data_IF_748987436610
#
_entry.id   IF_748987436610
#
_cell.length_a   1.000
_cell.length_b   1.000
_cell.length_c   1.000
_cell.angle_alpha   90.00
_cell.angle_beta   90.00
_cell.angle_gamma   90.00
#
_symmetry.space_group_name_H-M   'P 1'
#
loop_
_entity.id
_entity.type
_entity.pdbx_description
1 polymer ?
#
# COMPACT_ATOMS: atom_id res chain seq x y z
N UNK A 1 -28.34 -72.55 45.49
CA UNK A 1 -27.42 -71.57 43.67
C UNK A 1 -26.96 -70.70 44.07
N UNK A 2 -25.87 -70.32 44.07
CA UNK A 2 -24.95 -69.64 43.81
C UNK A 2 -24.39 -69.37 42.79
N UNK A 3 -24.03 -67.39 42.36
CA UNK A 3 -23.16 -67.08 41.68
C UNK A 3 -24.12 -66.17 40.32
N UNK A 4 -23.37 -64.92 40.18
CA UNK A 4 -22.15 -64.24 40.20
C UNK A 4 -22.49 -62.88 40.62
N UNK A 5 -21.67 -61.84 40.98
CA UNK A 5 -21.61 -60.49 40.89
C UNK A 5 -21.27 -59.72 39.70
N UNK A 6 -22.03 -59.02 39.23
CA UNK A 6 -21.21 -58.15 38.34
C UNK A 6 -20.82 -56.42 39.01
N UNK A 7 -19.52 -56.95 38.61
CA UNK A 7 -18.19 -55.66 39.04
C UNK A 7 -18.31 -54.32 37.91
N UNK A 8 -18.77 -53.02 38.60
CA UNK A 8 -18.91 -51.70 37.47
C UNK A 8 -17.39 -51.59 36.91
N UNK A 9 -17.80 -51.51 35.84
CA UNK A 9 -16.61 -51.15 34.52
C UNK A 9 -16.84 -49.60 34.18
N UNK A 10 -15.86 -48.96 34.18
CA UNK A 10 -15.69 -47.87 34.06
C UNK A 10 -16.23 -47.26 32.78
N UNK A 11 -17.32 -46.48 31.86
CA UNK A 11 -17.38 -46.33 30.93
C UNK A 11 -16.60 -45.77 29.82
N UNK A 12 -16.28 -45.92 28.81
CA UNK A 12 -15.04 -45.75 27.88
C UNK A 12 -15.61 -44.17 26.80
N UNK A 13 -16.70 -44.06 27.20
CA UNK A 13 -16.97 -42.46 26.35
C UNK A 13 -16.44 -41.07 27.19
N UNK A 14 -16.60 -41.55 28.47
CA UNK A 14 -16.06 -39.81 28.67
C UNK A 14 -15.02 -39.76 29.17
N UNK A 15 -13.74 -40.69 28.77
CA UNK A 15 -12.34 -40.47 28.54
C UNK A 15 -12.30 -39.74 26.99
N UNK A 16 -12.92 -40.18 25.88
CA UNK A 16 -13.06 -39.80 24.44
C UNK A 16 -13.69 -37.98 24.43
N UNK A 17 -13.76 -37.43 25.62
CA UNK A 17 -14.94 -36.03 25.05
C UNK A 17 -14.03 -35.43 25.74
N UNK A 18 -13.32 -36.10 27.22
CA UNK A 18 -12.36 -35.35 27.99
C UNK A 18 -11.23 -34.77 26.98
N UNK A 19 -10.47 -36.27 26.38
CA UNK A 19 -9.32 -36.22 25.58
C UNK A 19 -9.46 -35.16 24.60
N UNK A 20 -10.80 -35.21 23.69
CA UNK A 20 -11.07 -34.36 22.49
C UNK A 20 -10.88 -32.92 23.10
N UNK A 21 -11.41 -32.20 24.40
CA UNK A 21 -11.34 -31.30 24.90
C UNK A 21 -10.03 -30.47 25.13
N UNK A 22 -9.18 -31.62 25.69
CA UNK A 22 -7.83 -31.52 26.52
C UNK A 22 -7.10 -30.93 24.93
N UNK A 23 -7.33 -31.62 23.81
CA UNK A 23 -6.94 -31.81 22.22
C UNK A 23 -7.33 -30.02 21.51
N UNK A 24 -8.17 -29.61 22.07
CA UNK A 24 -8.62 -29.00 21.17
C UNK A 24 -8.02 -27.04 22.11
N UNK A 25 -7.73 -27.89 23.52
CA UNK A 25 -7.29 -26.70 24.36
C UNK A 25 -5.77 -26.73 24.47
N UNK A 26 -5.21 -27.79 24.05
CA UNK A 26 -3.95 -27.89 23.49
C UNK A 26 -3.39 -27.23 22.45
N UNK A 27 -4.40 -27.03 21.00
CA UNK A 27 -3.66 -26.94 20.13
C UNK A 27 -4.45 -25.22 20.02
N UNK A 28 -5.22 -24.84 20.76
CA UNK A 28 -5.92 -23.17 21.07
C UNK A 28 -4.23 -22.89 22.08
N UNK A 29 -3.89 -23.08 23.20
CA UNK A 29 -2.41 -22.77 23.30
C UNK A 29 -1.46 -22.84 22.40
N UNK A 30 -1.17 -24.02 21.71
CA UNK A 30 -0.27 -23.74 20.56
C UNK A 30 -0.13 -22.47 20.06
N UNK A 31 -1.82 -22.16 19.59
CA UNK A 31 -1.73 -20.91 18.28
C UNK A 31 -1.81 -19.68 19.31
N UNK A 32 -2.24 -19.53 20.52
CA UNK A 32 -1.80 -18.44 21.44
C UNK A 32 -0.14 -18.17 21.77
N UNK A 33 0.02 -19.39 22.30
CA UNK A 33 1.77 -19.50 21.84
C UNK A 33 2.82 -18.94 20.17
N UNK A 34 2.64 -19.29 19.80
CA UNK A 34 2.70 -18.90 18.40
C UNK A 34 2.21 -17.45 17.81
N UNK A 35 0.92 -16.51 18.52
CA UNK A 35 0.72 -15.55 18.44
C UNK A 35 1.72 -14.92 19.56
N UNK A 36 2.04 -15.15 20.61
CA UNK A 36 2.86 -14.56 21.85
C UNK A 36 4.42 -14.49 20.83
N UNK A 37 4.48 -15.51 20.65
CA UNK A 37 6.26 -15.42 19.69
C UNK A 37 6.24 -14.57 18.33
N UNK A 38 4.89 -14.40 18.09
CA UNK A 38 5.04 -13.64 16.47
C UNK A 38 4.85 -11.96 17.01
N UNK A 39 3.71 -11.76 18.15
CA UNK A 39 3.84 -10.28 18.70
C UNK A 39 5.51 -10.05 18.88
N UNK A 40 6.19 -10.67 20.13
CA UNK A 40 7.50 -10.77 20.74
C UNK A 40 8.60 -10.19 19.13
N UNK A 41 8.55 -11.33 18.23
CA UNK A 41 9.25 -11.00 17.46
C UNK A 41 8.90 -9.73 16.65
N UNK A 42 7.16 -9.15 16.93
CA UNK A 42 7.36 -7.95 15.74
C UNK A 42 7.98 -6.71 16.96
N UNK A 43 7.78 -6.74 17.96
CA UNK A 43 8.01 -5.89 18.95
C UNK A 43 9.52 -5.40 19.09
N UNK A 44 10.37 -7.03 18.68
CA UNK A 44 11.67 -6.77 18.98
C UNK A 44 12.31 -5.88 17.53
N UNK A 45 12.04 -6.30 16.29
CA UNK A 45 11.70 -6.03 15.19
C UNK A 45 11.59 -4.33 15.33
N UNK A 46 10.92 -3.72 15.94
CA UNK A 46 10.35 -2.48 16.37
C UNK A 46 11.38 -1.78 17.31
N UNK A 47 11.79 -2.50 18.01
CA UNK A 47 13.07 -2.19 18.98
C UNK A 47 14.47 -1.46 18.26
N UNK A 48 14.28 -2.36 17.38
CA UNK A 48 15.41 -2.47 16.47
C UNK A 48 15.29 -1.11 15.54
N UNK A 49 14.62 -1.38 15.10
CA UNK A 49 14.03 0.03 13.84
C UNK A 49 14.34 1.13 14.86
N UNK A 50 13.73 1.40 15.93
CA UNK A 50 13.94 2.46 16.83
C UNK A 50 15.23 2.89 17.00
N UNK A 51 16.25 1.81 17.55
CA UNK A 51 17.45 1.75 17.71
C UNK A 51 18.22 2.49 16.69
N UNK A 52 18.38 1.66 15.21
CA UNK A 52 18.82 2.41 13.74
C UNK A 52 18.07 4.10 13.71
N UNK A 53 17.25 4.30 13.93
CA UNK A 53 16.68 5.54 13.78
C UNK A 53 17.30 6.46 14.74
N UNK A 54 17.55 6.44 16.12
CA UNK A 54 18.21 6.91 17.00
C UNK A 54 19.94 6.96 16.44
N UNK A 55 20.40 6.29 16.03
CA UNK A 55 21.42 6.18 15.60
C UNK A 55 21.55 7.10 14.04
N UNK A 56 20.72 6.96 13.43
CA UNK A 56 20.33 8.27 12.32
C UNK A 56 20.48 9.47 12.74
N UNK A 57 19.63 9.79 13.84
CA UNK A 57 19.74 10.90 14.19
C UNK A 57 20.87 11.48 14.83
N UNK A 58 21.91 10.33 15.46
CA UNK A 58 23.27 11.16 16.27
C UNK A 58 24.09 11.64 15.23
N UNK A 59 23.71 10.36 13.80
CA UNK A 59 24.80 10.80 12.68
C UNK A 59 24.17 12.56 11.99
N UNK A 60 23.27 12.65 12.15
CA UNK A 60 22.58 13.89 11.57
C UNK A 60 23.06 14.76 12.20
N UNK A 61 23.04 14.96 13.73
CA UNK A 61 23.70 15.93 14.61
C UNK A 61 24.78 16.02 14.35
N UNK A 62 26.09 14.91 14.37
CA UNK A 62 27.54 14.60 13.87
C UNK A 62 27.85 15.48 12.41
N UNK A 63 26.90 14.96 11.72
CA UNK A 63 26.91 15.89 10.03
C UNK A 63 26.72 17.31 10.57
N UNK A 64 26.02 18.26 11.45
CA UNK A 64 25.49 19.28 11.78
C UNK A 64 26.58 19.95 11.78
N UNK A 65 26.75 19.47 13.34
CA UNK A 65 28.04 20.08 13.63
C UNK A 65 29.39 20.19 12.68
N UNK A 66 29.44 19.33 12.14
CA UNK A 66 31.14 19.28 11.36
C UNK A 66 30.65 20.29 9.96
N UNK A 67 29.60 20.28 9.17
CA UNK A 67 29.16 21.59 8.93
C UNK A 67 29.08 22.95 9.13
N UNK A 68 28.96 23.02 10.42
CA UNK A 68 29.11 24.29 10.95
C UNK A 68 30.58 24.79 11.13
N UNK A 69 31.40 24.26 12.32
CA UNK A 69 32.92 23.90 12.33
C UNK A 69 33.29 24.37 10.69
N UNK A 70 32.75 23.57 9.32
CA UNK A 70 33.28 24.10 8.21
C UNK A 70 33.18 25.32 8.05
N UNK A 71 32.07 25.66 8.14
CA UNK A 71 31.19 27.37 7.80
C UNK A 71 32.47 28.31 8.58
N UNK A 72 32.48 27.81 9.76
CA UNK A 72 33.84 29.05 10.64
C UNK A 72 35.03 29.37 10.24
N UNK A 73 35.89 28.13 9.72
CA UNK A 73 36.59 27.94 9.31
C UNK A 73 36.68 28.70 7.92
N UNK A 74 36.04 28.72 6.85
CA UNK A 74 36.08 29.14 5.53
C UNK A 74 35.64 31.13 6.24
N UNK A 75 35.06 31.24 6.86
CA UNK A 75 34.58 32.61 7.40
C UNK A 75 36.32 33.37 7.77
N UNK A 76 36.93 32.38 8.94
CA UNK A 76 38.22 32.87 9.31
C UNK A 76 39.10 32.84 7.87
N UNK A 77 38.96 31.91 6.72
CA UNK A 77 39.90 32.07 5.66
C UNK A 77 39.77 33.69 4.96
N UNK A 78 38.46 33.94 4.58
CA UNK A 78 38.31 34.72 3.97
C UNK A 78 38.89 36.18 4.76
N UNK A 79 38.34 36.27 6.05
CA UNK A 79 39.22 37.47 6.70
C UNK A 79 40.89 37.24 6.91
N UNK A 80 41.19 36.04 6.72
CA UNK A 80 42.80 35.81 6.50
C UNK A 80 43.17 36.85 5.21
N UNK A 81 42.75 36.18 3.91
CA UNK A 81 42.60 36.71 2.90
C UNK A 81 42.89 38.11 2.67
N UNK A 82 41.36 38.76 3.32
CA UNK A 82 41.38 39.99 3.19
C UNK A 82 42.29 40.65 3.77
N UNK A 83 42.88 40.54 5.49
CA UNK A 83 44.05 41.20 5.64
C UNK A 83 45.61 41.19 4.74
N UNK A 84 45.58 40.13 4.51
CA UNK A 84 46.88 40.01 3.50
C UNK A 84 46.73 40.71 2.19
N UNK A 85 45.33 40.89 1.38
CA UNK A 85 45.46 41.98 0.93
C UNK A 85 45.69 43.38 1.06
N UNK A 86 45.29 43.60 2.49
CA UNK A 86 44.86 44.79 2.75
C UNK A 86 46.82 45.50 3.20
N UNK A 87 47.40 43.96 3.76
CA UNK A 87 48.78 43.98 4.11
C UNK A 87 49.76 44.60 2.73
N UNK A 88 49.59 44.35 1.99
CA UNK A 88 50.08 44.17 0.12
C UNK A 88 49.96 45.40 -0.05
N UNK A 89 48.73 46.07 0.16
CA UNK A 89 48.29 47.09 -0.58
C UNK A 89 48.91 48.29 0.27
N UNK A 90 49.26 48.54 1.40
CA UNK A 90 50.00 48.72 3.04
C UNK A 90 51.61 49.04 2.20
N UNK A 91 51.82 47.76 1.80
CA UNK A 91 53.45 47.83 1.65
C UNK A 91 53.62 48.31 0.08
N UNK A 92 52.76 48.32 -0.73
CA UNK A 92 52.64 48.75 -2.03
C UNK A 92 52.95 50.48 -1.82
N UNK A 93 52.07 51.23 -0.98
CA UNK A 93 51.65 52.46 -0.42
C UNK A 93 53.32 52.96 0.26
N UNK A 94 53.76 52.42 0.54
CA UNK A 94 55.52 52.65 1.38
C UNK A 94 56.14 52.44 0.52
N UNK A 95 56.37 51.55 -0.31
CA UNK A 95 57.46 51.54 -1.60
C UNK A 95 57.34 52.78 -2.55
N UNK A 96 56.01 53.06 -2.39
CA UNK A 96 55.90 54.32 -4.09
C UNK A 96 56.40 55.83 -3.05
N UNK A 97 56.15 55.47 -1.31
CA UNK A 97 56.53 57.23 -0.89
C UNK A 97 57.96 56.53 -0.66
N UNK A 98 58.39 55.66 -0.48
CA UNK A 98 60.13 55.83 -1.03
C UNK A 98 60.97 56.12 -2.17
N UNK A 99 60.18 55.52 -2.72
CA UNK A 99 60.32 56.28 -4.26
C UNK A 99 60.45 57.43 -4.61
N UNK A 100 59.43 58.13 -4.65
CA UNK A 100 59.48 59.75 -4.60
C UNK A 100 60.64 60.58 -3.58
N UNK A 101 60.63 60.20 -2.45
CA UNK A 101 61.43 60.47 -1.15
C UNK A 101 62.76 60.71 -1.69
N UNK A 102 63.07 59.25 -2.66
CA UNK A 102 64.19 58.99 -3.73
C UNK A 102 64.23 60.22 -4.69
N UNK A 103 63.24 59.85 -5.31
CA UNK A 103 63.40 61.19 -6.38
C UNK A 103 63.61 62.64 -6.30
N UNK A 104 62.99 62.96 -4.70
CA UNK A 104 62.86 64.52 -4.33
C UNK A 104 64.60 64.39 -4.26
N UNK A 105 65.32 63.94 -3.27
CA UNK A 105 66.84 64.16 -3.21
C UNK A 105 67.37 63.69 -4.49
N UNK A 106 67.08 62.91 -5.50
CA UNK A 106 68.09 63.18 -6.59
C UNK A 106 67.77 64.45 -7.25
N UNK A 107 66.65 64.99 -7.30
CA UNK A 107 66.36 66.13 -7.65
C UNK A 107 67.04 67.47 -7.04
N UNK A 108 66.72 67.34 -5.50
CA UNK A 108 67.36 68.50 -4.44
C UNK A 108 68.93 68.67 -5.19
N UNK A 109 69.75 67.25 -5.06
CA UNK A 109 71.43 67.03 -5.24
C UNK A 109 71.49 67.66 -6.82
N UNK A 110 70.91 67.66 -7.94
CA UNK A 110 70.71 68.12 -9.14
C UNK A 110 70.85 69.72 -9.19
N UNK A 111 69.89 69.92 -7.96
CA UNK A 111 70.20 71.72 -7.79
C UNK A 111 71.20 72.33 -6.81
N UNK A 112 71.71 71.56 -6.56
CA UNK A 112 73.26 71.90 -5.30
C UNK A 112 74.67 72.03 -6.15
N UNK A 113 75.05 73.00 -6.95
CA UNK A 113 76.67 72.75 -7.09
C UNK A 113 77.59 72.83 -6.03
N UNK A 114 78.00 71.86 -5.53
CA UNK A 114 79.05 71.67 -4.23
C UNK A 114 80.27 70.62 -4.84
N UNK A 115 80.99 70.74 -3.77
CA UNK A 115 82.42 70.90 -3.63
C UNK A 115 82.92 69.54 -3.13
N UNK A 116 83.60 68.72 -3.47
CA UNK A 116 84.20 67.02 -3.91
C UNK A 116 84.17 66.28 -2.63
N UNK A 117 84.63 67.35 -1.64
CA UNK A 117 84.57 66.62 -0.08
C UNK A 117 83.15 66.54 0.35
N UNK A 118 82.17 67.31 0.53
CA UNK A 118 81.28 67.18 1.29
C UNK A 118 80.23 65.64 0.14
N UNK A 119 80.66 65.92 -0.56
CA UNK A 119 79.80 64.63 -1.93
C UNK A 119 80.31 63.54 -1.48
N UNK A 120 81.28 63.51 -1.11
CA UNK A 120 82.12 61.71 -0.12
C UNK A 120 81.28 61.54 1.04
N UNK A 121 80.71 62.39 2.13
CA UNK A 121 80.31 62.37 3.18
C UNK A 121 78.56 61.84 2.92
N UNK A 122 78.49 62.85 1.95
CA UNK A 122 76.58 62.65 1.34
C UNK A 122 76.53 61.12 0.88
N UNK A 123 77.85 60.40 0.19
CA UNK A 123 77.50 59.36 -0.44
C UNK A 123 78.08 58.54 0.72
N UNK A 124 78.61 58.42 1.61
CA UNK A 124 78.59 57.43 2.65
C UNK A 124 77.06 57.11 3.58
N UNK A 125 76.25 58.52 3.64
CA UNK A 125 75.15 58.80 4.24
C UNK A 125 74.51 58.53 3.70
N UNK A 126 74.29 58.26 2.27
CA UNK A 126 73.17 57.53 1.55
C UNK A 126 73.25 56.21 1.38
N UNK A 127 74.37 55.15 1.55
CA UNK A 127 75.18 54.02 1.51
C UNK A 127 74.73 53.54 3.21
N UNK A 128 74.73 54.09 3.99
CA UNK A 128 74.48 54.02 5.50
C UNK A 128 72.35 54.11 5.21
N UNK A 129 72.00 54.77 4.60
CA UNK A 129 70.59 54.84 4.51
C UNK A 129 70.57 53.60 3.78
N UNK A 130 70.72 52.90 2.56
CA UNK A 130 70.74 51.84 1.99
C UNK A 130 71.21 50.94 2.63
N UNK A 131 72.06 50.72 3.62
CA UNK A 131 71.61 49.45 4.13
C UNK A 131 71.04 48.91 5.12
N UNK A 132 70.96 50.32 6.06
CA UNK A 132 69.30 50.29 6.68
C UNK A 132 68.14 50.16 6.03
N UNK A 133 68.01 50.22 5.08
CA UNK A 133 67.09 50.52 4.33
C UNK A 133 66.81 48.48 3.59
N UNK A 134 67.96 48.28 3.37
CA UNK A 134 68.19 46.78 3.60
C UNK A 134 68.06 45.93 4.16
N UNK A 135 68.09 46.02 5.13
CA UNK A 135 67.31 45.65 7.08
C UNK A 135 66.22 45.83 6.79
N UNK A 136 65.71 46.55 6.46
CA UNK A 136 63.87 47.23 6.75
C UNK A 136 63.45 45.94 5.85
N UNK A 137 64.09 46.21 4.38
CA UNK A 137 63.74 44.87 3.41
C UNK A 137 63.79 43.59 3.66
N UNK A 138 64.62 43.19 3.98
CA UNK A 138 65.22 41.93 4.72
C UNK A 138 63.97 41.54 5.48
N UNK A 139 63.81 42.10 6.80
CA UNK A 139 63.17 41.67 7.76
C UNK A 139 61.36 41.50 7.23
N UNK A 140 60.97 42.72 6.25
CA UNK A 140 59.53 42.60 5.40
C UNK A 140 59.62 41.01 4.72
N UNK A 141 60.76 40.86 4.08
CA UNK A 141 60.47 39.51 3.26
C UNK A 141 60.85 38.51 4.43
N UNK A 142 61.43 38.67 5.37
CA UNK A 142 61.34 37.22 6.73
C UNK A 142 59.56 37.19 7.02
N UNK A 143 59.21 38.56 7.41
CA UNK A 143 57.79 38.53 7.72
C UNK A 143 56.56 38.18 6.46
N UNK A 144 56.92 38.47 5.28
CA UNK A 144 56.26 38.09 3.88
C UNK A 144 55.79 36.49 4.13
N UNK A 145 57.41 35.84 4.03
CA UNK A 145 57.94 33.80 4.06
C UNK A 145 56.81 33.58 5.03
N UNK A 146 57.05 34.13 6.56
CA UNK A 146 56.09 33.61 7.92
C UNK A 146 54.61 33.51 7.02
N UNK A 147 54.18 34.63 6.54
CA UNK A 147 52.66 34.84 5.78
C UNK A 147 52.17 33.58 5.18
N UNK A 148 53.43 33.40 3.92
CA UNK A 148 52.85 32.34 2.84
C UNK A 148 53.09 30.84 3.58
N UNK A 149 53.79 30.78 5.11
CA UNK A 149 53.83 29.59 5.24
C UNK A 149 52.83 29.48 6.10
N UNK A 150 52.03 30.88 6.49
CA UNK A 150 50.53 30.33 7.26
C UNK A 150 49.64 30.09 5.59
N UNK A 151 49.75 30.48 4.72
CA UNK A 151 48.96 30.51 3.97
C UNK A 151 48.94 28.94 3.46
N UNK A 152 49.97 28.52 2.95
CA UNK A 152 50.17 27.19 2.21
C UNK A 152 49.81 25.95 3.41
N UNK A 153 49.63 26.42 4.59
CA UNK A 153 49.25 25.42 5.60
C UNK A 153 47.96 25.17 5.81
N UNK A 154 47.25 26.50 5.47
CA UNK A 154 45.61 26.76 5.47
C UNK A 154 44.99 26.21 4.61
N UNK A 155 46.01 26.59 2.90
CA UNK A 155 45.05 25.65 1.79
C UNK A 155 45.26 24.49 1.70
N UNK A 156 46.11 23.96 2.16
CA UNK A 156 46.70 22.11 2.97
C UNK A 156 45.18 21.60 3.66
N UNK A 157 44.97 22.83 4.82
CA UNK A 157 43.82 22.55 5.83
C UNK A 157 42.18 22.33 4.93
N UNK A 158 42.23 23.52 3.93
CA UNK A 158 41.04 23.65 3.00
C UNK A 158 40.91 22.28 2.42
N UNK A 159 42.18 21.53 1.45
CA UNK A 159 42.54 20.65 0.67
C UNK A 159 41.52 19.20 1.10
N UNK A 160 42.05 19.10 2.54
CA UNK A 160 41.59 18.22 3.14
C UNK A 160 40.40 18.13 3.86
N UNK A 161 39.61 19.54 4.31
CA UNK A 161 38.19 19.57 4.20
C UNK A 161 37.00 19.55 3.51
N UNK A 162 37.97 19.58 2.04
CA UNK A 162 37.20 19.63 0.52
C UNK A 162 37.13 18.04 0.54
N UNK A 163 37.98 16.94 0.84
CA UNK A 163 37.96 15.66 0.42
C UNK A 163 37.21 15.47 2.14
N UNK A 164 37.40 15.64 2.73
CA UNK A 164 36.28 15.17 3.73
C UNK A 164 35.06 15.88 3.49
N UNK A 165 34.61 16.63 3.22
CA UNK A 165 33.15 16.76 2.86
C UNK A 165 32.60 15.72 1.54
N UNK A 166 33.47 15.55 0.36
CA UNK A 166 33.55 14.44 -0.42
C UNK A 166 33.02 13.55 0.16
N UNK A 167 33.71 12.99 1.30
CA UNK A 167 33.75 11.70 2.18
C UNK A 167 32.21 11.46 2.46
N UNK A 168 31.82 12.53 3.19
CA UNK A 168 30.88 12.66 3.95
C UNK A 168 29.31 12.62 2.70
N UNK A 169 29.90 13.61 2.05
CA UNK A 169 28.70 13.34 0.50
C UNK A 169 28.36 12.13 0.40
N UNK A 170 29.32 11.31 -0.10
CA UNK A 170 29.02 9.83 -0.35
C UNK A 170 28.74 9.29 0.93
N UNK A 171 29.12 9.48 2.13
CA UNK A 171 28.19 8.44 2.94
C UNK A 171 26.71 8.77 3.07
N UNK A 172 26.41 10.14 2.49
CA UNK A 172 24.56 10.45 2.58
C UNK A 172 24.30 9.58 1.47
N UNK A 173 24.84 9.43 0.38
CA UNK A 173 24.46 8.45 -0.90
C UNK A 173 24.25 7.28 -0.33
N UNK A 174 24.90 6.55 -0.08
CA UNK A 174 24.90 5.12 0.67
C UNK A 174 24.22 5.38 1.64
N UNK A 175 23.81 5.76 2.81
CA UNK A 175 23.16 5.84 4.30
C UNK A 175 21.17 6.21 3.10
N UNK A 176 21.17 6.87 1.90
CA UNK A 176 20.16 7.26 1.28
C UNK A 176 19.42 6.09 0.21
N UNK A 177 20.52 5.06 0.12
CA UNK A 177 20.82 3.73 -0.26
C UNK A 177 20.19 2.82 0.30
N UNK A 178 20.37 2.47 1.27
CA UNK A 178 20.10 1.97 2.75
C UNK A 178 18.74 2.08 2.97
N UNK A 179 18.10 2.98 3.53
CA UNK A 179 16.97 3.63 3.49
C UNK A 179 16.33 3.15 2.53
N UNK A 180 16.29 3.28 1.13
CA UNK A 180 15.77 2.87 0.02
C UNK A 180 15.42 1.21 0.06
N UNK A 181 16.75 0.63 -0.01
CA UNK A 181 16.73 -1.02 0.65
C UNK A 181 15.69 -1.24 1.86
N UNK A 182 15.92 -0.88 2.74
CA UNK A 182 14.80 -1.04 4.15
C UNK A 182 13.30 -0.33 3.47
N UNK A 183 13.36 0.73 3.34
CA UNK A 183 11.72 0.98 2.72
C UNK A 183 11.18 -0.09 1.46
N UNK A 184 12.56 -0.88 0.32
CA UNK A 184 11.19 -1.41 -0.48
C UNK A 184 11.40 -2.91 0.64
N UNK A 185 12.19 -3.61 1.46
CA UNK A 185 11.84 -4.59 2.11
C UNK A 185 10.61 -4.28 3.01
N UNK A 186 10.06 -3.47 3.74
CA UNK A 186 9.14 -3.31 4.46
C UNK A 186 7.94 -3.25 3.33
N UNK A 187 8.02 -2.68 2.20
CA UNK A 187 6.95 -2.62 1.53
C UNK A 187 6.93 -4.59 0.56
N UNK A 188 8.31 -4.39 1.04
CA UNK A 188 7.65 -6.42 0.24
C UNK A 188 7.11 -6.91 0.96
N UNK A 189 7.70 -7.06 2.57
CA UNK A 189 7.12 -7.59 4.05
C UNK A 189 5.72 -6.82 3.94
N UNK A 190 5.12 -6.15 3.78
CA UNK A 190 3.73 -5.60 3.84
C UNK A 190 2.98 -6.52 2.53
N UNK A 191 2.95 -6.03 1.07
CA UNK A 191 2.83 -7.22 0.32
C UNK A 191 2.60 -8.75 0.68
N UNK A 192 3.53 -8.83 1.29
CA UNK A 192 3.84 -10.26 2.00
C UNK A 192 2.80 -10.72 2.80
N UNK A 193 2.71 -10.18 3.68
CA UNK A 193 1.61 -9.95 4.60
C UNK A 193 0.08 -9.63 4.45
N UNK A 194 0.00 -8.73 3.21
CA UNK A 194 -1.73 -8.69 2.41
C UNK A 194 -1.17 -9.77 1.50
N UNK A 195 -0.29 -10.34 1.04
CA UNK A 195 -0.64 -11.49 -0.23
C UNK A 195 -1.00 -13.05 1.00
N UNK A 196 -1.03 -12.87 2.52
CA UNK A 196 -1.10 -13.88 3.27
C UNK A 196 -2.66 -13.54 4.19
N UNK A 197 -2.60 -12.22 3.82
CA UNK A 197 -4.03 -12.03 3.89
C UNK A 197 -4.75 -12.69 3.07
N UNK A 198 -4.44 -12.25 2.05
CA UNK A 198 -5.48 -12.33 0.62
C UNK A 198 -5.24 -14.42 0.05
N UNK A 199 -4.07 -14.92 0.82
CA UNK A 199 -4.19 -16.53 0.57
C UNK A 199 -4.89 -17.35 2.00
N UNK A 200 -4.89 -16.44 2.91
CA UNK A 200 -6.37 -16.69 4.75
C UNK A 200 -7.19 -17.19 3.25
N UNK A 201 -7.70 -15.73 2.82
CA UNK A 201 -8.60 -15.09 1.95
C UNK A 201 -9.08 -16.09 0.60
N UNK A 202 -7.82 -17.08 0.04
CA UNK A 202 -8.20 -17.75 -1.17
C UNK A 202 -8.17 -19.53 -0.84
N UNK A 203 -8.14 -19.69 0.47
CA UNK A 203 -8.47 -20.91 0.68
C UNK A 203 -10.19 -21.02 0.64
N UNK A 204 -11.13 -21.28 -0.36
CA UNK A 204 -12.40 -21.14 -0.92
C UNK A 204 -13.23 -19.80 -0.27
N UNK A 205 -12.66 -18.94 -0.90
CA UNK A 205 -13.91 -17.78 -0.91
C UNK A 205 -15.09 -18.04 0.20
N UNK A 206 -14.86 -17.47 1.30
CA UNK A 206 -16.15 -17.34 1.99
C UNK A 206 -16.39 -16.26 1.66
N UNK A 207 -17.97 -16.73 0.98
CA UNK A 207 -19.03 -14.90 0.75
C UNK A 207 -18.56 -14.57 2.05
N UNK A 208 -18.54 -12.94 1.70
CA UNK A 208 -17.56 -12.08 2.64
C UNK A 208 -19.33 -11.95 3.50
N UNK A 209 -20.13 -12.11 4.55
CA UNK A 209 -20.90 -11.54 5.33
C UNK A 209 -20.71 -10.37 5.96
N UNK A 210 -21.71 -9.32 5.28
CA UNK A 210 -21.15 -8.14 5.82
C UNK A 210 -21.22 -7.68 7.10
N UNK A 211 -21.24 -8.26 7.97
CA UNK A 211 -21.61 -8.47 9.34
C UNK A 211 -21.81 -9.94 10.21
N UNK A 212 -21.05 -10.06 11.23
CA UNK A 212 -21.16 -10.84 12.11
C UNK A 212 -22.34 -12.11 12.25
N UNK A 213 -22.58 -12.22 11.25
CA UNK A 213 -24.16 -12.88 10.92
C UNK A 213 -23.88 -14.66 11.14
N UNK A 214 -24.29 -14.88 12.45
CA UNK A 214 -24.65 -16.31 12.69
C UNK A 214 -24.60 -17.51 11.19
N UNK A 215 -23.72 -18.26 11.08
CA UNK A 215 -23.76 -18.89 10.28
C UNK A 215 -24.95 -19.80 10.48
N UNK A 216 -25.38 -20.24 8.95
CA UNK A 216 -27.07 -20.80 8.50
C UNK A 216 -27.29 -21.98 8.68
N UNK A 217 -28.21 -22.20 9.48
CA UNK A 217 -28.35 -23.74 9.90
C UNK A 217 -28.06 -25.04 8.63
N UNK A 218 -27.32 -25.74 8.98
CA UNK A 218 -27.13 -27.19 8.02
C UNK A 218 -28.42 -27.92 8.01
N UNK A 219 -28.39 -28.87 7.22
CA UNK A 219 -29.42 -29.79 7.14
C UNK A 219 -28.95 -30.94 7.44
N UNK A 220 -29.65 -31.99 7.92
CA UNK A 220 -29.38 -33.16 7.79
C UNK A 220 -28.64 -33.50 6.68
N UNK A 221 -28.74 -33.63 5.07
CA UNK A 221 -28.50 -33.94 4.18
C UNK A 221 -26.84 -32.96 3.75
N UNK A 222 -27.11 -31.61 4.42
CA UNK A 222 -25.64 -31.13 4.34
C UNK A 222 -24.58 -31.35 4.99
N UNK A 223 -24.77 -31.63 6.38
CA UNK A 223 -23.91 -32.63 6.87
C UNK A 223 -23.49 -34.44 6.43
N UNK A 224 -24.46 -34.88 5.80
CA UNK A 224 -24.17 -35.97 4.94
C UNK A 224 -23.10 -35.67 3.61
N UNK A 225 -23.18 -34.55 3.31
CA UNK A 225 -22.67 -34.31 1.67
C UNK A 225 -21.05 -33.79 2.25
N UNK A 226 -21.35 -32.82 3.31
CA UNK A 226 -19.89 -32.85 4.10
C UNK A 226 -18.80 -33.84 4.08
N UNK A 227 -19.70 -34.83 5.43
CA UNK A 227 -19.09 -36.13 5.81
C UNK A 227 -18.54 -36.86 4.03
N UNK A 228 -19.67 -36.72 3.38
CA UNK A 228 -18.82 -37.85 2.04
C UNK A 228 -17.90 -37.05 1.83
N UNK A 229 -17.78 -35.73 1.29
CA UNK A 229 -16.41 -34.87 0.76
C UNK A 229 -15.06 -34.82 1.46
N UNK A 230 -15.57 -34.94 2.97
CA UNK A 230 -14.18 -35.27 4.07
C UNK A 230 -13.84 -36.49 3.48
N UNK A 231 -14.39 -37.58 3.64
CA UNK A 231 -14.11 -39.03 3.02
C UNK A 231 -13.48 -39.41 2.20
N UNK A 232 -14.52 -38.56 0.94
CA UNK A 232 -13.61 -38.33 -0.82
C UNK A 232 -11.96 -37.91 -0.51
N UNK A 233 -12.07 -36.91 -0.05
CA UNK A 233 -10.68 -35.87 0.24
C UNK A 233 -9.61 -37.07 0.84
N UNK A 234 -9.76 -37.48 1.66
CA UNK A 234 -9.11 -38.35 2.30
C UNK A 234 -8.23 -39.60 0.99
N UNK A 235 -9.21 -40.22 0.63
CA UNK A 235 -9.77 -41.05 -0.80
C UNK A 235 -8.41 -41.26 -1.51
N UNK A 236 -8.77 -39.62 -1.51
CA UNK A 236 -8.03 -39.25 -3.25
C UNK A 236 -8.01 -37.55 -3.39
N UNK A 237 -6.93 -37.34 -2.43
CA UNK A 237 -6.22 -36.32 -2.28
C UNK A 237 -6.02 -35.53 -3.76
N UNK A 238 -5.45 -36.35 -4.53
CA UNK A 238 -4.81 -35.73 -5.56
C UNK A 238 -5.78 -35.61 -6.97
N UNK A 239 -7.09 -36.43 -6.79
CA UNK A 239 -8.32 -36.25 -7.69
C UNK A 239 -9.41 -35.05 -8.02
N UNK A 240 -9.03 -34.34 -8.63
CA UNK A 240 -10.41 -33.00 -8.93
C UNK A 240 -11.48 -33.44 -9.07
N UNK A 241 -12.65 -33.46 -7.76
CA UNK A 241 -13.70 -33.87 -7.91
C UNK A 241 -14.64 -32.92 -8.66
N UNK A 242 -15.10 -33.61 -9.86
CA UNK A 242 -15.97 -32.41 -10.34
C UNK A 242 -17.42 -32.44 -9.81
N UNK A 243 -18.01 -31.37 -9.67
CA UNK A 243 -19.20 -31.19 -8.60
C UNK A 243 -20.41 -31.82 -9.13
N UNK A 244 -20.49 -31.71 -10.38
CA UNK A 244 -21.72 -32.55 -10.71
C UNK A 244 -21.75 -33.57 -10.84
N UNK A 245 -21.01 -34.46 -11.19
CA UNK A 245 -20.81 -35.96 -10.75
C UNK A 245 -21.02 -36.44 -9.24
N UNK A 246 -20.25 -35.74 -8.27
CA UNK A 246 -19.89 -36.00 -7.01
C UNK A 246 -21.45 -35.45 -6.41
N UNK A 247 -22.18 -34.80 -6.71
CA UNK A 247 -23.36 -34.29 -6.31
C UNK A 247 -24.28 -35.94 -6.03
N UNK A 248 -24.25 -35.83 -7.75
CA UNK A 248 -25.18 -37.21 -8.13
C UNK A 248 -24.85 -38.55 -7.31
N UNK A 249 -23.88 -38.71 -6.78
CA UNK A 249 -23.01 -39.95 -5.95
C UNK A 249 -23.66 -39.67 -4.88
N UNK A 250 -23.57 -38.44 -4.16
CA UNK A 250 -23.95 -38.21 -3.02
C UNK A 250 -25.89 -38.32 -2.75
N UNK A 251 -26.86 -37.72 -3.89
CA UNK A 251 -27.64 -37.74 -3.65
C UNK A 251 -28.61 -39.36 -3.92
N UNK A 252 -27.70 -40.30 -4.72
CA UNK A 252 -28.27 -41.37 -4.96
C UNK A 252 -28.16 -42.43 -3.30
N UNK A 253 -26.14 -42.31 -3.03
CA UNK A 253 -26.30 -42.67 -1.40
C UNK A 253 -27.18 -42.17 -0.41
N UNK A 254 -27.45 -40.73 -0.31
CA UNK A 254 -28.50 -40.33 0.51
C UNK A 254 -29.71 -41.08 0.56
N UNK A 255 -30.21 -41.34 -0.60
CA UNK A 255 -31.26 -41.99 -0.90
C UNK A 255 -31.34 -43.78 -0.52
N UNK A 256 -29.96 -44.27 -0.69
CA UNK A 256 -30.23 -45.58 0.01
C UNK A 256 -29.61 -46.55 1.18
N UNK A 257 -29.11 -45.47 1.91
CA UNK A 257 -29.07 -45.27 3.29
C UNK A 257 -30.43 -45.46 3.97
N UNK A 258 -30.05 -46.35 5.53
CA UNK A 258 -31.18 -46.65 5.75
C UNK A 258 -31.25 -45.63 6.91
N UNK A 259 -32.65 -45.85 7.28
CA UNK A 259 -33.19 -44.75 8.59
C UNK A 259 -32.39 -44.30 9.57
N UNK A 260 -31.96 -45.61 10.12
CA UNK A 260 -30.78 -45.71 11.08
C UNK A 260 -29.49 -44.88 10.98
N UNK A 261 -28.61 -44.65 9.95
CA UNK A 261 -27.84 -44.24 9.37
C UNK A 261 -28.12 -42.54 9.32
N UNK A 262 -29.26 -42.33 8.39
CA UNK A 262 -30.18 -41.11 8.14
C UNK A 262 -30.12 -40.38 9.84
N UNK A 263 -30.37 -41.09 10.41
CA UNK A 263 -31.05 -40.37 12.16
C UNK A 263 -29.62 -39.66 12.34
N UNK A 264 -28.56 -39.84 12.55
CA UNK A 264 -27.25 -39.50 13.12
C UNK A 264 -27.17 -38.69 12.02
N UNK A 265 -27.87 -37.75 10.85
CA UNK A 265 -27.75 -36.72 10.45
C UNK A 265 -28.91 -35.64 10.87
N UNK A 266 -30.21 -36.32 11.51
CA UNK A 266 -30.90 -35.88 12.01
C UNK A 266 -30.62 -34.92 12.90
N UNK A 267 -29.88 -35.79 14.00
CA UNK A 267 -29.66 -35.48 15.32
C UNK A 267 -28.26 -34.14 15.17
N UNK A 268 -27.44 -34.44 14.43
CA UNK A 268 -26.58 -33.65 13.63
C UNK A 268 -27.16 -32.02 13.50
N UNK A 269 -28.02 -31.82 12.72
CA UNK A 269 -29.02 -31.16 11.73
C UNK A 269 -29.92 -30.04 13.29
N UNK A 270 -30.36 -31.21 13.88
CA UNK A 270 -30.92 -30.47 14.89
C UNK A 270 -29.91 -29.76 16.08
N UNK A 271 -29.05 -30.36 16.58
CA UNK A 271 -28.37 -29.96 17.32
C UNK A 271 -27.66 -28.32 16.46
N UNK A 272 -27.42 -28.13 15.29
CA UNK A 272 -26.90 -27.22 14.61
C UNK A 272 -27.77 -25.96 14.24
N UNK A 273 -29.38 -26.33 14.54
CA UNK A 273 -30.30 -25.87 14.61
C UNK A 273 -30.23 -24.97 16.14
N UNK A 274 -30.20 -25.62 17.13
CA UNK A 274 -30.25 -24.97 18.34
C UNK A 274 -28.92 -24.06 18.29
N UNK A 275 -27.61 -24.33 18.30
CA UNK A 275 -26.42 -23.47 17.24
C UNK A 275 -27.14 -22.39 16.75
N UNK A 276 -27.50 -22.20 16.01
CA UNK A 276 -28.24 -21.11 14.96
C UNK A 276 -29.21 -20.24 15.70
N UNK A 277 -29.97 -20.42 16.23
CA UNK A 277 -31.21 -20.31 16.91
C UNK A 277 -30.39 -19.17 18.54
N UNK A 278 -29.85 -19.87 18.84
CA UNK A 278 -28.52 -19.56 19.93
C UNK A 278 -27.89 -18.27 19.40
N UNK A 279 -27.38 -18.35 18.71
CA UNK A 279 -25.92 -17.15 17.54
C UNK A 279 -26.96 -16.20 17.14
N UNK A 280 -28.24 -16.23 16.98
CA UNK A 280 -29.38 -15.63 16.43
C UNK A 280 -29.78 -15.12 17.64
N UNK A 281 -30.09 -15.18 18.77
CA UNK A 281 -30.61 -14.06 19.76
C UNK A 281 -29.43 -13.24 20.21
N UNK A 282 -28.46 -13.45 20.16
CA UNK A 282 -27.36 -12.51 20.60
C UNK A 282 -27.15 -11.67 19.11
N UNK A 283 -27.41 -12.10 18.24
CA UNK A 283 -27.50 -11.06 16.68
C UNK A 283 -28.12 -10.05 16.58
N UNK A 284 -27.35 -8.78 17.09
CA UNK A 284 -27.46 -7.47 16.67
C UNK A 284 -27.30 -6.62 15.29
N UNK A 285 -28.13 -6.38 13.91
CA UNK A 285 -28.22 -6.34 12.88
C UNK A 285 -27.45 -4.83 13.11
N UNK A 286 -26.21 -3.91 12.28
CA UNK A 286 -26.11 -2.67 12.28
C UNK A 286 -27.30 -2.08 11.76
N UNK A 287 -27.39 -0.46 12.23
CA UNK A 287 -28.81 0.30 11.57
C UNK A 287 -28.54 0.50 10.30
N UNK A 288 -27.03 0.75 9.88
CA UNK A 288 -26.31 1.52 8.78
C UNK A 288 -26.05 0.69 7.50
N UNK A 289 -26.32 -0.80 7.39
CA UNK A 289 -25.85 -1.58 6.15
C UNK A 289 -26.91 -1.69 5.45
N UNK A 290 -27.28 -1.14 4.87
CA UNK A 290 -28.56 -1.89 3.36
C UNK A 290 -27.81 -2.81 2.75
N UNK A 291 -28.04 -3.88 3.23
CA UNK A 291 -27.85 -5.26 2.86
C UNK A 291 -27.78 -5.38 0.84
N UNK A 292 -26.75 -5.06 0.81
CA UNK A 292 -26.73 -5.43 -0.86
C UNK A 292 -26.19 -7.18 -1.46
N UNK A 293 -27.81 -7.27 -1.17
CA UNK A 293 -27.49 -9.24 -1.43
C UNK A 293 -28.51 -8.42 -2.85
N UNK A 294 -28.22 -9.50 -3.97
CA UNK A 294 -28.63 -9.58 -5.10
C UNK A 294 -30.12 -9.67 -4.87
N UNK A 295 -30.66 -8.58 -5.26
CA UNK A 295 -31.92 -8.50 -5.22
C UNK A 295 -32.81 -9.94 -5.95
N UNK A 296 -33.25 -10.54 -4.73
CA UNK A 296 -34.26 -11.93 -6.11
C UNK A 296 -34.76 -10.85 -6.90
N UNK A 297 -34.61 -11.42 -8.56
CA UNK A 297 -35.19 -10.96 -9.63
C UNK A 297 -36.37 -10.66 -9.24
N UNK A 298 -37.12 -9.92 -8.49
CA UNK A 298 -38.51 -10.10 -7.86
C UNK A 298 -39.60 -9.69 -9.75
N UNK A 299 -40.52 -10.74 -9.76
CA UNK A 299 -40.82 -10.76 -11.23
C UNK A 299 -41.24 -9.63 -11.23
N UNK A 300 -40.48 -9.13 -12.59
CA UNK A 300 -41.03 -7.84 -12.52
C UNK A 300 -42.94 -8.17 -13.29
N UNK A 301 -43.57 -6.91 -12.97
CA UNK A 301 -44.66 -7.62 -13.12
C UNK A 301 -45.40 -7.29 -14.83
N UNK A 302 -45.58 -8.67 -15.41
CA UNK A 302 -45.64 -9.35 -16.44
C UNK A 302 -46.66 -8.08 -17.36
N UNK A 303 -47.45 -7.25 -16.63
CA UNK A 303 -48.25 -6.07 -17.57
C UNK A 303 -47.22 -4.36 -17.55
N UNK A 304 -45.90 -5.06 -16.79
CA UNK A 304 -45.12 -3.53 -16.41
C UNK A 304 -44.91 -3.25 -18.20
N UNK A 305 -44.47 -1.97 -18.88
CA UNK A 305 -44.12 -1.34 -19.55
C UNK A 305 -42.65 -1.43 -20.08
N UNK A 306 -42.43 -2.03 -20.82
CA UNK A 306 -40.57 -2.90 -21.05
C UNK A 306 -40.01 -1.05 -21.24
N UNK A 307 -38.87 -0.99 -20.19
CA UNK A 307 -38.13 -0.05 -20.58
C UNK A 307 -37.75 0.23 -21.91
N UNK A 308 -37.75 1.65 -22.33
CA UNK A 308 -36.86 2.50 -23.62
C UNK A 308 -35.57 1.91 -23.75
N UNK A 309 -35.34 1.64 -25.26
CA UNK A 309 -34.03 1.10 -25.03
C UNK A 309 -33.52 2.77 -25.66
N UNK A 310 -31.98 2.52 -25.35
CA UNK A 310 -31.44 3.61 -25.94
C UNK A 310 -30.91 3.65 -27.42
N UNK A 311 -30.12 4.27 -27.76
CA UNK A 311 -29.81 4.61 -29.05
C UNK A 311 -28.50 3.82 -29.71
N UNK A 312 -27.76 3.03 -28.67
CA UNK A 312 -26.85 2.02 -28.55
C UNK A 312 -27.79 0.65 -29.03
N UNK A 313 -28.83 0.56 -27.37
CA UNK A 313 -29.34 -0.48 -27.75
C UNK A 313 -29.93 -0.89 -29.09
N UNK A 314 -30.55 -0.03 -29.61
CA UNK A 314 -31.17 0.08 -31.13
C UNK A 314 -30.13 -0.07 -32.00
N UNK A 315 -28.95 0.52 -32.26
CA UNK A 315 -28.10 -0.50 -33.10
C UNK A 315 -27.44 -1.10 -32.81
N UNK A 316 -27.63 -2.00 -31.75
CA UNK A 316 -27.01 -3.30 -31.89
C UNK A 316 -28.55 -4.21 -32.03
N UNK A 317 -29.41 -4.07 -31.52
CA UNK A 317 -30.63 -4.92 -32.37
C UNK A 317 -30.14 -4.89 -33.92
N UNK A 318 -29.96 -4.15 -34.29
CA UNK A 318 -29.67 -4.25 -36.14
C UNK A 318 -28.60 -4.77 -36.30
N UNK A 319 -27.51 -4.07 -35.63
CA UNK A 319 -26.05 -5.09 -36.00
C UNK A 319 -25.31 -6.14 -35.22
N UNK A 320 -26.24 -6.95 -34.56
CA UNK A 320 -25.57 -8.02 -33.94
C UNK A 320 -25.77 -9.08 -34.69
N UNK A 321 -27.12 -9.15 -35.40
CA UNK A 321 -27.17 -10.42 -36.61
C UNK A 321 -25.89 -10.34 -37.47
N UNK A 322 -25.80 -8.72 -38.21
CA UNK A 322 -24.77 -8.75 -39.11
C UNK A 322 -23.30 -9.39 -38.54
N UNK A 323 -22.98 -9.01 -37.63
CA UNK A 323 -21.97 -9.13 -36.54
C UNK A 323 -21.15 -10.99 -36.54
N UNK A 324 -23.00 -11.48 -36.15
CA UNK A 324 -23.10 -12.72 -35.80
C UNK A 324 -22.69 -13.43 -37.43
N UNK A 325 -23.03 -13.05 -38.46
CA UNK A 325 -23.39 -13.94 -39.51
C UNK A 325 -21.76 -13.80 -39.84
N UNK A 326 -21.29 -12.60 -40.20
CA UNK A 326 -19.30 -12.20 -40.24
C UNK A 326 -18.63 -12.95 -39.52
N UNK A 327 -19.12 -13.32 -38.23
CA UNK A 327 -17.79 -13.65 -37.29
C UNK A 327 -19.35 -14.75 -36.01
N UNK A 328 -19.91 -16.34 -36.98
CA UNK A 328 -20.13 -17.28 -36.48
C UNK A 328 -19.62 -17.95 -34.99
N UNK A 329 -18.33 -17.58 -35.10
CA UNK A 329 -17.57 -18.36 -33.88
C UNK A 329 -17.34 -17.66 -32.98
N UNK A 330 -17.88 -16.16 -32.91
CA UNK A 330 -17.61 -15.24 -31.68
C UNK A 330 -18.84 -15.46 -30.73
N UNK A 331 -18.09 -15.40 -29.35
CA UNK A 331 -19.48 -15.80 -28.51
C UNK A 331 -20.26 -14.05 -27.93
N UNK A 332 -21.72 -14.80 -27.39
CA UNK A 332 -21.89 -13.15 -26.91
C UNK A 332 -21.32 -12.07 -26.51
N UNK A 333 -20.43 -12.34 -25.99
CA UNK A 333 -19.52 -11.47 -25.16
C UNK A 333 -18.57 -10.71 -26.33
N UNK A 334 -17.86 -11.29 -26.87
CA UNK A 334 -17.09 -11.04 -28.34
C UNK A 334 -18.11 -10.08 -29.67
N UNK A 335 -19.31 -10.14 -29.67
CA UNK A 335 -20.48 -9.52 -30.33
C UNK A 335 -20.73 -8.47 -29.78
N UNK A 336 -20.92 -8.69 -28.60
CA UNK A 336 -21.00 -6.89 -27.67
C UNK A 336 -19.72 -6.26 -27.54
N UNK A 337 -18.55 -6.75 -27.61
CA UNK A 337 -17.48 -6.05 -27.76
C UNK A 337 -16.64 -5.33 -28.95
N UNK A 338 -17.43 -5.54 -30.13
CA UNK A 338 -17.09 -5.31 -31.17
C UNK A 338 -18.11 -4.69 -31.84
N UNK A 339 -19.74 -4.83 -31.39
CA UNK A 339 -20.48 -3.77 -31.48
C UNK A 339 -20.43 -2.54 -30.87
N UNK A 340 -19.69 -2.15 -29.14
CA UNK A 340 -19.49 -1.50 -29.02
C UNK A 340 -18.39 -0.60 -29.39
N UNK A 341 -17.36 -1.58 -30.16
CA UNK A 341 -16.52 -0.59 -30.77
C UNK A 341 -16.55 0.25 -32.26
N UNK A 342 -17.63 -0.86 -32.63
CA UNK A 342 -18.19 0.28 -34.03
C UNK A 342 -19.12 1.29 -33.68
N UNK A 343 -19.85 0.91 -32.56
CA UNK A 343 -20.57 2.73 -32.24
C UNK A 343 -19.84 3.47 -31.65
N UNK A 344 -18.95 3.27 -31.36
CA UNK A 344 -17.65 4.60 -30.92
C UNK A 344 -17.02 4.68 -32.38
N UNK A 345 -17.17 4.18 -33.53
CA UNK A 345 -16.31 4.71 -34.42
C UNK A 345 -17.55 5.35 -35.35
N UNK A 346 -18.88 5.19 -35.47
CA UNK A 346 -19.51 5.74 -36.15
C UNK A 346 -20.02 6.99 -35.98
N UNK A 347 -20.32 7.12 -37.38
CA UNK A 347 -20.21 8.88 -37.96
C UNK A 347 -21.92 9.56 -37.45
N UNK A 348 -21.88 10.51 -37.04
CA UNK A 348 -23.03 11.20 -36.34
C UNK A 348 -24.26 11.16 -37.33
N UNK A 349 -24.48 10.70 -38.53
CA UNK A 349 -25.25 11.00 -38.91
C UNK A 349 -25.95 9.14 -38.69
N UNK A 350 -25.11 8.45 -38.40
CA UNK A 350 -25.65 6.65 -38.27
C UNK A 350 -26.09 7.22 -36.75
N UNK A 351 -25.45 7.72 -35.77
CA UNK A 351 -25.84 8.16 -34.02
C UNK A 351 -27.29 8.79 -34.54
N UNK A 352 -27.01 9.88 -35.04
CA UNK A 352 -28.19 10.44 -34.85
C UNK A 352 -29.97 9.62 -35.52
N UNK A 353 -29.62 8.72 -36.56
CA UNK A 353 -30.66 7.79 -36.94
C UNK A 353 -31.34 7.13 -36.13
N UNK A 354 -30.25 6.30 -35.29
CA UNK A 354 -30.59 5.85 -33.50
C UNK A 354 -30.82 6.62 -32.67
N UNK A 355 -30.50 7.82 -32.38
CA UNK A 355 -31.14 8.89 -31.54
C UNK A 355 -32.80 9.32 -31.61
N UNK A 356 -32.99 9.39 -32.79
CA UNK A 356 -34.29 9.38 -33.03
C UNK A 356 -35.32 8.66 -32.83
N UNK A 357 -35.13 7.30 -33.18
CA UNK A 357 -35.55 5.88 -32.81
C UNK A 357 -35.37 5.31 -31.10
N UNK A 358 -34.37 6.29 -30.66
CA UNK A 358 -34.57 6.39 -29.08
C UNK A 358 -35.27 7.57 -28.59
N UNK A 359 -35.58 8.20 -28.84
CA UNK A 359 -36.45 9.27 -28.41
C UNK A 359 -37.97 8.93 -28.79
N UNK A 360 -38.08 8.14 -30.13
CA UNK A 360 -39.37 7.72 -30.13
C UNK A 360 -40.44 6.73 -29.53
N UNK A 361 -38.78 5.56 -28.74
CA UNK A 361 -39.09 4.66 -28.19
C UNK A 361 -39.34 5.08 -26.50
N UNK A 362 -38.46 6.20 -26.42
CA UNK A 362 -38.82 7.00 -24.75
C UNK A 362 -40.13 7.50 -24.82
N UNK A 363 -40.74 8.27 -25.92
CA UNK A 363 -42.06 8.86 -25.85
C UNK A 363 -43.04 7.60 -25.92
N UNK A 364 -42.86 6.77 -26.64
CA UNK A 364 -43.41 5.21 -26.36
C UNK A 364 -43.52 4.95 -25.07
N UNK A 365 -42.54 4.25 -24.51
CA UNK A 365 -42.51 4.03 -22.87
C UNK A 365 -42.93 5.08 -21.68
N UNK A 366 -43.04 6.47 -22.06
CA UNK A 366 -43.72 7.46 -21.41
C UNK A 366 -45.02 7.51 -20.88
N UNK A 367 -45.40 7.31 -22.78
CA UNK A 367 -47.30 7.06 -23.02
C UNK A 367 -47.79 5.72 -22.32
N UNK A 368 -47.06 4.48 -21.97
CA UNK A 368 -47.57 3.06 -21.60
C UNK A 368 -47.45 3.37 -20.04
N UNK A 369 -46.07 3.77 -20.01
CA UNK A 369 -46.10 4.32 -18.10
C UNK A 369 -46.97 4.94 -17.79
N UNK A 370 -47.78 6.12 -17.98
CA UNK A 370 -48.62 6.98 -17.68
C UNK A 370 -49.99 6.13 -17.45
N UNK A 371 -50.06 5.50 -18.95
CA UNK A 371 -51.26 4.48 -18.77
C UNK A 371 -50.99 3.34 -17.81
N UNK A 372 -50.30 3.05 -17.39
CA UNK A 372 -49.89 1.65 -16.45
C UNK A 372 -50.05 1.98 -15.04
N UNK A 373 -49.59 3.54 -14.77
CA UNK A 373 -49.40 3.66 -13.43
C UNK A 373 -51.12 4.18 -13.60
N UNK A 374 -51.80 5.07 -14.02
CA UNK A 374 -53.50 4.94 -13.98
C UNK A 374 -53.77 3.85 -14.17
N UNK A 375 -53.43 2.47 -14.70
CA UNK A 375 -54.08 1.40 -14.53
C UNK A 375 -54.00 0.62 -13.43
N UNK A 376 -52.76 1.12 -12.09
CA UNK A 376 -52.13 0.50 -11.04
C UNK A 376 -52.71 1.17 -9.81
N UNK A 377 -53.05 2.64 -10.20
CA UNK A 377 -54.09 3.48 -9.35
C UNK A 377 -55.40 3.27 -9.41
N UNK A 378 -55.84 3.15 -10.65
CA UNK A 378 -57.83 2.19 -10.70
C UNK A 378 -57.49 1.00 -10.36
N UNK A 379 -56.50 -0.41 -10.18
CA UNK A 379 -56.91 -0.99 -9.21
C UNK A 379 -56.56 -1.56 -7.48
N UNK A 380 -55.75 0.07 -7.34
CA UNK A 380 -55.99 0.00 -5.79
C UNK A 380 -56.49 0.62 -5.06
N UNK A 381 -58.17 1.50 -5.61
CA UNK A 381 -58.96 1.84 -5.60
C UNK A 381 -60.22 1.57 -5.47
N UNK A 382 -60.60 -0.17 -5.83
CA UNK A 382 -62.06 -0.62 -5.26
C UNK A 382 -61.77 -1.39 -3.89
N UNK A 383 -63.05 -1.18 -3.74
CA UNK A 383 -62.71 -2.30 -2.03
C UNK A 383 -62.94 -3.48 -2.56
N UNK A 384 -62.29 -4.29 -1.82
CA UNK A 384 -62.38 -6.17 -1.83
C UNK A 384 -63.58 -6.42 -1.53
N UNK A 385 -64.09 -7.55 -2.32
CA UNK A 385 -65.06 -8.46 -1.87
C UNK A 385 -64.51 -9.26 -1.83
N UNK A 386 -64.47 -10.04 -0.51
CA UNK A 386 -64.10 -11.20 0.09
C UNK A 386 -64.71 -12.21 -0.38
N UNK A 387 -63.95 -13.10 -1.25
CA UNK A 387 -64.29 -14.78 -1.30
C UNK A 387 -63.47 -15.63 -0.31
N UNK A 388 -64.22 -16.05 0.57
CA UNK A 388 -63.66 -17.20 1.18
C UNK A 388 -63.00 -18.09 0.74
N UNK A 389 -61.94 -18.65 0.61
CA UNK A 389 -61.93 -19.58 0.27
C UNK A 389 -61.63 -20.59 0.78
N UNK A 390 -62.22 -21.85 1.16
CA UNK A 390 -62.06 -22.63 2.35
C UNK A 390 -61.01 -23.42 2.26
N UNK A 391 -60.03 -23.73 3.51
CA UNK A 391 -59.06 -24.61 3.97
C UNK A 391 -59.30 -25.97 3.92
N UNK A 392 -58.81 -26.52 2.99
CA UNK A 392 -58.44 -27.86 2.71
C UNK A 392 -56.99 -28.36 3.36
N UNK A 393 -56.66 -28.96 4.59
CA UNK A 393 -55.63 -29.27 5.33
C UNK A 393 -55.81 -30.87 4.50
N UNK A 394 -54.65 -31.68 3.87
CA UNK A 394 -54.47 -32.25 3.29
C UNK A 394 -53.10 -32.81 3.64
N UNK A 395 -52.94 -33.51 5.32
CA UNK A 395 -52.20 -33.88 5.67
C UNK A 395 -51.78 -35.54 5.25
N UNK A 396 -51.48 -36.31 5.22
CA UNK A 396 -50.57 -37.91 5.01
C UNK A 396 -51.02 -38.21 3.12
N UNK A 397 -49.95 -38.48 2.48
CA UNK A 397 -49.59 -40.01 1.93
C UNK A 397 -48.33 -40.39 2.00
N UNK A 398 -47.32 -40.81 2.84
CA UNK A 398 -45.86 -41.11 2.54
C UNK A 398 -46.26 -42.81 1.45
N UNK A 399 -45.79 -42.61 0.18
CA UNK A 399 -45.52 -43.97 -0.15
C UNK A 399 -44.46 -43.57 -1.56
N UNK A 400 -43.91 -44.48 -2.02
CA UNK A 400 -42.92 -45.23 -1.03
C UNK A 400 -41.23 -44.94 -1.80
#
# INVERSE_FOLDING_TARGET
MFSPQNQSSPDPEQGNQQANGLQQNHQALQQQQQQQQQQQQQHQQEQQNQAIQQQQNQLQQQQQTLQQALQQQTQTLQQTLQRQQNQQTLQQMLQEQQQQQQQQQQQQQQHQNLHPQDQQNVQQSLQQLHVSQAHVTALAQAQAALQQQVVQSFQQQQQNLHDHLQAVQQQQQIQAALQRQSATLQELQQQAQQQQALTQTKARMPRARAYNKPRGRMTAYAFFVQTCREEHKKKHPEENVIFAAFSKKCAERWNTMSKKEKQRFHDMADQDKQRYDLEMQSYVPPKDVKVRGRKRHQPKDPNAPKRSLSAFFWFCNEERSKVKAKYPDYTMGDIAKELGRRWAAADPDTKGKYDALSEQDKARYDREMTAYKKTLEQAQAQPEVHEEVEEYEAEEEYKC
#
